data_IF_207699207364
#
_entry.id   IF_207699207364
#
_cell.length_a   1.000
_cell.length_b   1.000
_cell.length_c   1.000
_cell.angle_alpha   90.00
_cell.angle_beta   90.00
_cell.angle_gamma   90.00
#
_symmetry.space_group_name_H-M   'P 1'
#
loop_
_entity.id
_entity.type
_entity.pdbx_description
1 polymer ?
#
# COMPACT_ATOMS: atom_id res chain seq x y z
N UNK A 1 -2.01 13.88 -12.55
CA UNK A 1 -3.05 12.02 -12.75
C UNK A 1 -2.58 11.33 -12.02
N UNK A 2 -3.36 10.63 -10.73
CA UNK A 2 -2.99 9.46 -10.36
C UNK A 2 -3.79 8.34 -10.80
N UNK A 3 -3.27 7.45 -11.10
CA UNK A 3 -4.04 6.17 -11.65
C UNK A 3 -4.67 5.38 -10.33
N UNK A 4 -5.97 5.12 -10.33
CA UNK A 4 -6.37 4.76 -9.25
C UNK A 4 -6.08 3.15 -8.93
N UNK A 5 -5.78 2.56 -7.86
CA UNK A 5 -5.52 1.56 -7.27
C UNK A 5 -6.77 0.98 -7.46
N UNK A 6 -7.11 -0.43 -7.61
CA UNK A 6 -8.43 -1.11 -7.86
C UNK A 6 -8.09 -2.45 -6.77
N UNK A 7 -9.08 -2.37 -5.97
CA UNK A 7 -9.37 -4.13 -5.65
C UNK A 7 -9.42 -5.94 -7.02
N UNK A 8 -9.94 -6.55 -6.16
CA UNK A 8 -9.96 -7.92 -7.10
C UNK A 8 -11.53 -7.68 -7.45
N UNK A 9 -12.26 -6.71 -6.80
CA UNK A 9 -13.54 -6.10 -7.74
C UNK A 9 -13.95 -5.41 -8.87
N UNK A 10 -12.34 -4.61 -8.86
CA UNK A 10 -12.18 -3.00 -9.78
C UNK A 10 -12.79 -1.86 -9.31
N UNK A 11 -13.28 -2.26 -8.12
CA UNK A 11 -13.51 -1.04 -6.58
C UNK A 11 -12.38 -0.08 -6.48
N UNK A 12 -12.21 1.21 -6.53
CA UNK A 12 -10.74 1.95 -6.21
C UNK A 12 -10.98 1.22 -4.55
N UNK A 13 -9.64 1.17 -4.20
CA UNK A 13 -8.91 1.19 -2.92
C UNK A 13 -8.30 2.81 -2.68
N UNK A 14 -9.56 3.32 -2.24
CA UNK A 14 -9.21 4.59 -1.65
C UNK A 14 -9.03 5.24 -0.47
N UNK A 15 -9.40 4.15 1.03
CA UNK A 15 -9.14 3.89 2.26
C UNK A 15 -9.46 2.80 2.81
N UNK A 16 -8.26 2.22 3.55
CA UNK A 16 -7.98 1.19 4.64
C UNK A 16 -8.66 2.00 6.41
N UNK A 17 -9.64 1.77 6.14
CA UNK A 17 -10.07 2.16 7.57
C UNK A 17 -10.25 0.68 8.46
N UNK A 18 -8.91 0.69 9.47
CA UNK A 18 -8.95 -0.66 10.60
C UNK A 18 -8.71 -0.29 11.69
N UNK A 19 -9.41 -0.93 12.32
CA UNK A 19 -9.20 -1.28 13.99
C UNK A 19 -8.02 -1.88 14.51
N UNK A 20 -7.16 -1.48 14.58
CA UNK A 20 -5.81 -2.68 14.94
C UNK A 20 -5.91 -2.18 16.48
N UNK A 21 -5.23 -3.76 17.21
CA UNK A 21 -4.78 -3.43 18.47
C UNK A 21 -3.24 -3.08 18.36
N UNK A 22 -2.54 -2.71 19.64
CA UNK A 22 -1.43 -2.59 19.24
C UNK A 22 -0.30 -3.39 19.17
N UNK A 23 0.76 -3.21 17.99
CA UNK A 23 2.18 -4.19 16.98
C UNK A 23 0.91 -5.37 16.57
N UNK A 24 -0.68 -4.55 16.26
CA UNK A 24 -1.30 -5.81 15.82
C UNK A 24 -1.00 -5.60 14.03
N UNK A 25 -1.25 -6.44 13.26
CA UNK A 25 -1.09 -6.46 11.67
C UNK A 25 -3.00 -6.42 11.53
N UNK A 26 -3.21 -5.83 10.12
CA UNK A 26 -4.23 -5.94 9.65
C UNK A 26 -4.45 -7.44 8.55
N UNK A 27 -5.51 -7.62 8.34
CA UNK A 27 -5.81 -8.56 6.67
C UNK A 27 -5.05 -8.13 5.93
N UNK A 28 -4.81 -9.07 4.81
CA UNK A 28 -3.98 -8.67 3.30
C UNK A 28 -5.05 -8.52 2.59
N UNK A 29 -5.20 -7.31 2.27
CA UNK A 29 -5.78 -6.71 0.68
C UNK A 29 -4.91 -6.90 -0.16
N UNK A 30 -5.66 -7.70 -1.54
CA UNK A 30 -4.90 -7.52 -3.18
C UNK A 30 -4.98 -6.13 -3.70
N UNK A 31 -4.46 -5.40 -3.63
CA UNK A 31 -4.58 -4.16 -4.76
C UNK A 31 -4.04 -4.38 -6.14
N UNK A 32 -4.82 -4.03 -6.98
CA UNK A 32 -4.24 -3.84 -8.58
C UNK A 32 -3.48 -2.81 -8.74
N UNK A 33 -2.57 -2.61 -9.19
CA UNK A 33 -1.59 -1.29 -9.20
C UNK A 33 -1.70 -1.17 -11.01
N UNK A 34 -1.77 0.14 -11.40
CA UNK A 34 -1.59 0.13 -12.61
C UNK A 34 -0.34 0.86 -12.80
N UNK A 35 0.68 0.07 -13.26
CA UNK A 35 1.78 0.20 -13.34
C UNK A 35 2.76 1.34 -14.89
N UNK A 36 3.67 2.31 -14.47
CA UNK A 36 4.08 3.19 -15.39
C UNK A 36 5.23 3.82 -15.12
N UNK A 37 6.84 3.43 -15.96
CA UNK A 37 7.63 4.11 -15.81
C UNK A 37 7.50 5.13 -15.37
N UNK A 38 8.48 5.59 -14.69
CA UNK A 38 9.20 6.75 -13.82
C UNK A 38 7.94 6.75 -12.34
N UNK A 39 7.00 5.78 -11.87
CA UNK A 39 5.85 6.00 -11.05
C UNK A 39 6.48 5.35 -9.99
N UNK A 40 5.95 5.39 -8.94
CA UNK A 40 6.28 4.72 -7.63
C UNK A 40 5.11 4.23 -6.60
N UNK A 41 5.00 2.91 -6.45
CA UNK A 41 4.00 2.60 -5.33
C UNK A 41 4.93 2.93 -4.14
N UNK A 42 3.78 4.25 -2.95
CA UNK A 42 4.41 4.95 -1.98
C UNK A 42 2.64 5.16 -1.44
N UNK A 43 3.15 5.30 0.20
CA UNK A 43 2.29 5.93 0.94
C UNK A 43 2.60 7.28 1.67
N UNK A 44 1.71 8.03 1.90
CA UNK A 44 2.38 9.56 2.96
C UNK A 44 2.62 8.84 4.22
N UNK A 45 3.72 9.44 4.99
CA UNK A 45 4.15 9.30 5.99
C UNK A 45 3.22 9.34 7.12
N UNK A 46 2.80 8.75 7.64
CA UNK A 46 2.19 8.41 9.13
C UNK A 46 3.52 7.90 10.24
N UNK A 47 3.47 8.45 11.06
CA UNK A 47 4.49 8.18 11.75
C UNK A 47 4.10 7.16 13.25
N UNK A 48 2.33 7.04 12.88
CA UNK A 48 1.74 5.54 13.71
C UNK A 48 1.10 4.53 13.07
N UNK A 49 1.40 4.14 12.03
CA UNK A 49 0.61 3.05 11.37
C UNK A 49 1.72 2.87 9.85
N UNK A 50 2.14 1.84 9.83
CA UNK A 50 2.81 1.59 8.64
C UNK A 50 2.33 0.61 7.30
N UNK A 51 2.41 1.06 6.06
CA UNK A 51 1.79 0.51 4.99
C UNK A 51 2.61 -0.32 4.68
N UNK A 52 2.30 -1.86 4.45
CA UNK A 52 3.52 -2.73 4.38
C UNK A 52 2.74 -2.82 2.54
N UNK A 53 3.51 -3.00 1.98
CA UNK A 53 3.54 -4.20 0.33
C UNK A 53 4.67 -4.90 -0.22
N UNK A 54 3.95 -6.06 -1.11
CA UNK A 54 4.74 -6.70 -1.72
C UNK A 54 4.27 -7.25 -2.91
N UNK A 55 5.28 -7.09 -3.66
CA UNK A 55 4.40 -7.97 -5.27
C UNK A 55 3.98 -9.77 -4.76
N UNK A 56 2.43 -9.56 -5.12
CA UNK A 56 1.38 -10.67 -4.43
C UNK A 56 2.44 -11.96 -5.06
N UNK A 57 2.34 -12.97 -4.89
CA UNK A 57 3.17 -14.44 -5.13
C UNK A 57 4.41 -14.03 -5.23
N UNK A 58 5.40 -13.20 -4.94
CA UNK A 58 6.86 -12.98 -5.13
C UNK A 58 7.51 -13.73 -4.17
N UNK A 59 6.80 -14.25 -2.99
CA UNK A 59 7.88 -14.75 -2.08
C UNK A 59 8.63 -13.73 -1.18
N UNK A 60 8.68 -12.32 -1.09
CA UNK A 60 9.33 -11.59 -0.89
C UNK A 60 8.50 -11.38 0.52
N UNK A 61 9.80 -10.70 1.17
CA UNK A 61 9.37 -9.97 2.86
C UNK A 61 8.38 -8.70 2.43
N UNK A 62 7.28 -8.33 2.82
CA UNK A 62 6.88 -6.76 3.08
C UNK A 62 7.88 -5.90 3.34
N UNK A 63 7.51 -4.84 2.63
CA UNK A 63 8.24 -3.37 2.77
C UNK A 63 7.24 -2.29 3.04
N UNK A 64 7.99 -1.53 3.72
CA UNK A 64 7.46 -0.61 4.36
C UNK A 64 7.35 0.57 2.99
N UNK A 65 5.92 1.00 2.20
CA UNK A 65 6.25 1.62 1.06
C UNK A 65 6.69 3.16 1.23
N UNK A 66 6.28 3.75 2.43
CA UNK A 66 6.62 5.23 2.88
C UNK A 66 8.01 5.41 3.25
N UNK A 67 9.08 4.05 3.46
CA UNK A 67 10.88 4.48 3.31
C UNK A 67 11.40 4.09 2.43
N UNK A 68 10.79 2.73 1.72
CA UNK A 68 11.01 1.91 0.33
C UNK A 68 10.01 2.26 -0.73
N UNK A 69 9.73 3.32 -1.57
CA UNK A 69 8.73 3.39 -2.39
C UNK A 69 9.22 1.86 -3.08
N UNK A 70 8.10 1.12 -4.09
CA UNK A 70 7.79 0.50 -4.72
C UNK A 70 8.06 0.72 -6.32
N UNK A 71 9.23 0.84 -6.88
CA UNK A 71 9.52 0.90 -8.55
C UNK A 71 8.93 0.23 -9.43
N UNK A 72 8.01 1.35 -10.38
CA UNK A 72 6.95 0.63 -10.97
C UNK A 72 7.61 0.41 -12.48
N UNK A 73 8.35 0.71 -12.88
CA UNK A 73 9.39 0.73 -14.15
C UNK A 73 9.34 -0.35 -14.75
N UNK A 74 9.34 -1.70 -13.86
CA UNK A 74 10.22 -2.72 -14.76
C UNK A 74 8.78 -3.43 -15.19
N UNK A 75 7.57 -3.11 -14.53
CA UNK A 75 6.28 -3.49 -15.22
C UNK A 75 5.55 -2.37 -15.87
N UNK A 76 6.24 -1.30 -16.70
CA UNK A 76 5.48 -0.30 -17.67
C UNK A 76 4.35 -0.84 -18.32
N UNK A 77 3.57 -0.37 -18.48
CA UNK A 77 1.88 -0.67 -18.99
C UNK A 77 1.24 -2.36 -18.63
N UNK A 78 1.66 -2.51 -17.58
CA UNK A 78 1.44 -3.57 -17.08
C UNK A 78 0.16 -3.10 -15.76
N UNK A 79 -0.64 -4.14 -15.24
CA UNK A 79 -1.61 -4.11 -13.82
C UNK A 79 -1.14 -5.27 -13.13
N UNK A 80 -0.55 -5.22 -12.08
CA UNK A 80 0.25 -5.91 -11.27
C UNK A 80 -0.24 -5.81 -9.84
N UNK A 81 -0.40 -6.93 -9.12
CA UNK A 81 -1.27 -7.55 -8.36
C UNK A 81 0.33 -7.19 -7.11
N UNK A 82 -0.36 -6.16 -5.77
CA UNK A 82 0.38 -5.77 -4.81
C UNK A 82 -0.66 -6.87 -3.39
N UNK A 83 0.25 -7.53 -2.67
CA UNK A 83 -0.08 -7.61 -1.13
C UNK A 83 -0.25 -6.39 -0.38
N UNK A 84 -1.16 -5.87 -0.08
CA UNK A 84 -0.77 -4.90 1.21
C UNK A 84 -1.98 -4.99 2.70
N UNK A 85 -0.60 -4.61 3.59
CA UNK A 85 -1.38 -5.07 4.79
C UNK A 85 -0.69 -3.05 5.68
N UNK A 86 -1.79 -3.08 6.86
CA UNK A 86 -1.37 -1.91 7.59
C UNK A 86 -1.14 -2.51 9.30
N UNK A 87 0.07 -2.66 9.59
CA UNK A 87 0.87 -2.61 10.72
C UNK A 87 0.37 -1.55 11.19
N UNK A 88 0.69 -1.74 12.72
CA UNK A 88 0.04 -0.98 13.99
C UNK A 88 1.31 -0.17 14.34
N UNK A 89 1.55 0.73 14.48
CA UNK A 89 2.82 1.14 14.81
C UNK A 89 2.78 0.83 16.57
N UNK A 90 3.36 1.81 17.71
CA UNK A 90 3.01 1.75 18.99
C UNK A 90 1.72 2.81 19.12
N UNK A 91 0.71 2.27 17.92
CA UNK A 91 -0.50 2.81 18.84
C UNK A 91 -0.96 2.43 19.92
N UNK A 92 -0.92 3.30 21.01
CA UNK A 92 -1.67 3.21 22.03
C UNK A 92 -3.31 3.35 22.20
N UNK A 93 -3.71 2.08 22.29
CA UNK A 93 -5.35 2.15 22.07
C UNK A 93 -5.72 1.61 20.68
N UNK A 94 -7.16 1.83 20.91
CA UNK A 94 -7.95 1.56 19.66
C UNK A 94 -8.47 2.67 18.65
N UNK A 95 -7.49 2.97 17.84
CA UNK A 95 -7.81 3.93 17.07
C UNK A 95 -8.54 3.70 15.78
N UNK A 96 -8.80 4.74 14.55
CA UNK A 96 -8.81 4.48 13.30
C UNK A 96 -8.42 4.89 12.42
N UNK A 97 -7.06 3.86 11.79
CA UNK A 97 -6.24 4.59 11.35
C UNK A 97 -6.72 4.57 10.10
N UNK A 98 -6.33 6.00 9.21
CA UNK A 98 -7.14 5.89 7.92
C UNK A 98 -5.18 6.30 6.74
N UNK A 99 -4.69 5.59 6.13
CA UNK A 99 -3.45 6.12 5.33
C UNK A 99 -4.34 5.48 4.35
N UNK A 100 -4.38 6.81 3.17
CA UNK A 100 -4.50 7.16 1.85
C UNK A 100 -3.35 6.27 0.82
N UNK A 101 -3.53 5.08 0.55
CA UNK A 101 -2.21 4.14 -0.04
C UNK A 101 -2.26 5.38 -1.65
N UNK A 102 -1.13 5.63 -1.96
CA UNK A 102 -1.48 6.35 -3.35
C UNK A 102 -0.15 6.54 -4.50
N UNK A 103 -0.75 6.10 -5.76
CA UNK A 103 1.05 6.13 -6.84
C UNK A 103 1.20 7.72 -7.31
N UNK A 104 2.71 7.36 -6.47
CA UNK A 104 3.07 9.27 -6.84
C UNK A 104 3.84 8.64 -8.08
N UNK A 105 4.00 10.05 -8.37
CA UNK A 105 5.18 10.83 -9.53
C UNK A 105 6.02 11.30 -8.62
N UNK A 106 7.12 10.65 -8.53
CA UNK A 106 8.71 11.46 -8.74
C UNK A 106 8.98 12.83 -9.75
N UNK A 107 8.76 13.96 -9.61
CA UNK A 107 9.55 14.94 -10.83
C UNK A 107 10.38 15.13 -10.68
#
# INVERSE_FOLDING_TARGET
MSDAITDTNDQPLLYVNLRLGEGADSVVIIGRVPCRAGRFLATDSDTRAQVLARRTGSGNAFVDIADAPIDLTEFDGETVEFDFKVSAGEVTGLERVALPVRVTYQI
#
